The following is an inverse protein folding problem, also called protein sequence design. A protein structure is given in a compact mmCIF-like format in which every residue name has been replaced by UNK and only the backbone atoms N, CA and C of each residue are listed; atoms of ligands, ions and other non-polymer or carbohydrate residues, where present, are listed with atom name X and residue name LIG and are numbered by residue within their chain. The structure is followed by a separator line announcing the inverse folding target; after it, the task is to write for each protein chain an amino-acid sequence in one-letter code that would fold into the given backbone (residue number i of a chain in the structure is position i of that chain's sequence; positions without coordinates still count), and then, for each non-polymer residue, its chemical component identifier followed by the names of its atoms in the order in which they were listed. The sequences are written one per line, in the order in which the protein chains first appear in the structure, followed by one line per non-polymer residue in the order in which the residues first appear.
data_IF_734238736815
#
_entry.id   IF_734238736815
#
_cell.length_a   1.000
_cell.length_b   1.000
_cell.length_c   1.000
_cell.angle_alpha   90.00
_cell.angle_beta   90.00
_cell.angle_gamma   90.00
#
_symmetry.space_group_name_H-M   'P 1'
#
loop_
_entity.id
_entity.type
_entity.pdbx_description
1 polymer ?
#
# COMPACT_ATOMS: atom_id res chain seq x y z
N UNK A 1 -18.60 -6.59 -10.08
CA UNK A 1 -17.44 -6.02 -10.36
C UNK A 1 -18.22 -4.37 -9.03
N UNK A 2 -18.96 -3.50 -10.05
CA UNK A 2 -18.87 -2.39 -9.17
C UNK A 2 -18.80 -1.63 -7.65
N UNK A 3 -19.33 -3.41 -6.71
CA UNK A 3 -18.65 -3.38 -5.54
C UNK A 3 -17.35 -3.34 -5.41
N UNK A 4 -16.24 -3.55 -6.23
CA UNK A 4 -15.17 -3.65 -5.98
C UNK A 4 -14.32 -2.73 -6.36
N UNK A 5 -15.12 -1.77 -7.38
CA UNK A 5 -14.46 -0.37 -7.81
C UNK A 5 -14.67 0.82 -6.81
N UNK A 6 -15.37 0.48 -5.66
CA UNK A 6 -16.36 1.51 -5.18
C UNK A 6 -15.20 1.37 -3.93
N UNK A 7 -14.76 0.01 -3.71
CA UNK A 7 -13.78 -0.11 -2.41
C UNK A 7 -12.81 0.28 -3.20
N UNK A 8 -12.05 -0.19 -4.00
CA UNK A 8 -10.67 0.33 -4.04
C UNK A 8 -10.99 1.82 -3.92
N UNK A 9 -11.48 2.66 -4.76
CA UNK A 9 -11.87 4.01 -4.84
C UNK A 9 -11.36 4.41 -3.05
N UNK A 10 -12.29 4.40 -2.02
CA UNK A 10 -12.47 4.38 -0.66
C UNK A 10 -10.69 4.26 0.15
N UNK A 11 -10.54 2.80 -0.19
CA UNK A 11 -9.21 2.89 -0.03
C UNK A 11 -8.18 3.84 -0.48
N UNK A 12 -7.79 3.45 -1.85
CA UNK A 12 -6.83 4.15 -2.26
C UNK A 12 -6.70 6.03 -2.32
N UNK A 13 -7.79 6.81 -2.61
CA UNK A 13 -8.28 8.15 -2.45
C UNK A 13 -7.23 8.85 -1.03
N UNK A 14 -7.82 8.10 0.02
CA UNK A 14 -7.02 8.75 0.84
C UNK A 14 -5.42 8.61 0.67
N UNK A 15 -5.21 7.29 0.76
CA UNK A 15 -3.67 7.14 0.50
C UNK A 15 -3.25 7.86 -0.56
N UNK A 16 -3.81 7.78 -1.81
CA UNK A 16 -3.04 9.02 -2.55
C UNK A 16 -3.20 10.51 -1.94
N UNK A 17 -3.69 10.90 -1.47
CA UNK A 17 -4.06 12.55 -1.26
C UNK A 17 -2.72 12.01 -0.39
N UNK A 18 -2.32 11.48 0.73
CA UNK A 18 -0.86 11.16 1.63
C UNK A 18 0.44 11.54 0.40
N UNK A 19 0.60 10.61 -0.64
CA UNK A 19 1.10 10.42 -1.10
C UNK A 19 1.55 12.02 -2.01
N UNK A 20 0.23 12.52 -2.75
CA UNK A 20 0.62 14.00 -3.61
C UNK A 20 0.94 15.08 -2.28
N UNK A 21 0.51 14.55 -1.25
CA UNK A 21 1.12 15.67 -0.08
C UNK A 21 2.45 16.09 -0.19
N UNK A 22 3.31 14.76 -0.45
CA UNK A 22 4.46 14.99 0.11
C UNK A 22 5.23 15.09 -1.31
N UNK A 23 4.77 14.24 -2.26
CA UNK A 23 5.25 14.25 -4.22
C UNK A 23 5.13 15.75 -4.65
N UNK A 24 4.29 16.06 -4.42
CA UNK A 24 4.10 17.50 -5.15
C UNK A 24 4.77 18.30 -4.64
N UNK A 25 5.11 18.99 -3.33
CA UNK A 25 5.61 19.86 -3.16
C UNK A 25 7.63 19.46 -3.46
N UNK A 26 7.71 18.35 -3.23
CA UNK A 26 9.10 17.77 -3.68
C UNK A 26 9.49 17.99 -5.15
N UNK A 27 8.49 18.01 -5.98
CA UNK A 27 8.69 18.19 -7.43
C UNK A 27 8.54 19.82 -7.86
N UNK A 28 7.55 20.22 -7.32
CA UNK A 28 7.70 21.82 -7.25
C UNK A 28 8.12 22.94 -6.63
N UNK A 29 8.72 22.48 -5.74
CA UNK A 29 9.30 23.29 -4.80
C UNK A 29 11.02 22.91 -4.30
N UNK A 30 10.76 21.70 -4.33
CA UNK A 30 11.81 20.69 -3.93
C UNK A 30 11.94 20.55 -2.28
N UNK A 31 10.96 21.07 -1.82
CA UNK A 31 11.26 21.26 -0.13
C UNK A 31 10.21 19.24 0.13
N UNK A 32 10.74 18.90 1.55
CA UNK A 32 10.02 17.38 1.37
C UNK A 32 9.09 18.00 2.47
N UNK A 33 7.55 18.15 3.12
CA UNK A 33 6.98 18.57 3.76
C UNK A 33 7.05 17.45 4.99
N UNK A 34 6.86 16.26 5.29
CA UNK A 34 6.45 15.86 6.31
C UNK A 34 7.92 14.84 6.51
N UNK A 35 8.56 15.09 7.26
CA UNK A 35 10.66 14.54 7.69
C UNK A 35 10.19 14.27 9.06
N UNK A 36 10.32 12.97 9.49
CA UNK A 36 11.04 12.43 10.90
C UNK A 36 12.60 12.58 11.30
N UNK A 37 12.51 12.15 12.47
CA UNK A 37 13.77 12.01 13.21
C UNK A 37 14.34 11.14 11.89
N UNK A 38 15.81 11.42 11.77
CA UNK A 38 16.40 10.50 10.60
C UNK A 38 15.57 10.17 9.31
N UNK A 39 15.00 11.16 8.87
CA UNK A 39 13.93 11.14 7.45
C UNK A 39 13.14 9.47 7.40
N UNK A 40 12.59 8.86 8.97
CA UNK A 40 11.83 8.12 9.02
C UNK A 40 10.67 8.16 8.17
N UNK A 41 10.11 8.99 8.43
CA UNK A 41 8.83 9.67 7.80
C UNK A 41 8.44 9.96 6.16
N UNK A 42 9.97 9.87 5.75
CA UNK A 42 10.23 9.74 4.21
C UNK A 42 10.13 8.46 3.55
N UNK A 43 10.63 7.87 4.25
CA UNK A 43 10.40 6.18 4.24
C UNK A 43 9.14 5.40 4.48
N UNK A 44 8.76 5.97 5.26
CA UNK A 44 6.98 5.51 5.34
C UNK A 44 6.13 6.19 4.36
N UNK A 45 6.68 7.54 3.80
CA UNK A 45 5.61 7.75 2.88
C UNK A 45 5.70 7.50 1.42
N UNK A 46 7.04 6.32 1.00
CA UNK A 46 7.58 6.02 -0.03
C UNK A 46 7.49 4.41 0.07
N UNK A 47 6.78 3.79 1.36
CA UNK A 47 6.31 2.43 1.47
C UNK A 47 5.26 2.59 1.38
N UNK A 48 4.45 3.78 1.45
CA UNK A 48 2.59 3.68 1.21
C UNK A 48 2.32 3.93 -0.63
N UNK A 49 3.36 3.74 -1.44
CA UNK A 49 3.54 4.00 -2.59
C UNK A 49 2.97 2.25 -3.05
N UNK A 50 3.42 1.25 -2.48
CA UNK A 50 3.65 0.05 -2.52
C UNK A 50 2.58 -0.53 -1.44
N UNK A 51 2.00 -0.21 -0.40
CA UNK A 51 0.87 -0.15 -0.04
C UNK A 51 -0.60 -0.06 -0.88
N UNK A 52 -0.45 0.63 -1.48
CA UNK A 52 -1.30 1.23 -2.57
C UNK A 52 -1.83 0.11 -3.71
N UNK A 53 -0.67 -0.54 -3.90
CA UNK A 53 -0.46 -1.22 -5.36
C UNK A 53 -1.51 -3.03 -4.50
N UNK A 54 -0.76 -3.11 -3.78
CA UNK A 54 -1.19 -4.25 -2.51
C UNK A 54 -2.13 -4.20 -2.27
N UNK A 55 -3.10 -3.16 -1.62
CA UNK A 55 -4.62 -3.30 -1.38
C UNK A 55 -4.98 -3.16 -2.89
N UNK A 56 -5.06 -2.43 -3.79
CA UNK A 56 -5.91 -3.06 -5.50
C UNK A 56 -6.08 -4.11 -5.53
N UNK A 57 -4.59 -5.42 -5.23
CA UNK A 57 -4.84 -6.72 -6.00
C UNK A 57 -5.58 -7.68 -4.96
N UNK A 58 -5.46 -7.19 -3.26
CA UNK A 58 -6.30 -7.83 -2.55
C UNK A 58 -7.78 -7.57 -2.78
N UNK A 59 -8.41 -6.19 -2.82
CA UNK A 59 -10.12 -6.27 -3.15
C UNK A 59 -9.81 -6.96 -5.09
N UNK A 60 -9.23 -7.01 -5.53
CA UNK A 60 -9.85 -7.72 -6.44
C UNK A 60 -9.78 -9.50 -6.69
N UNK A 61 -8.63 -10.02 -5.47
CA UNK A 61 -8.64 -11.23 -5.15
C UNK A 61 -10.06 -11.76 -4.52
N UNK A 62 -10.15 -10.92 -3.53
CA UNK A 62 -10.92 -11.28 -2.61
C UNK A 62 -12.14 -11.57 -3.36
N UNK A 63 -13.02 -10.12 -4.18
CA UNK A 63 -14.01 -10.25 -4.86
C UNK A 63 -14.01 -11.37 -6.49
N UNK A 64 -12.60 -11.63 -6.53
CA UNK A 64 -12.66 -12.79 -7.56
C UNK A 64 -13.59 -14.61 -6.74
N UNK A 65 -12.45 -14.45 -5.99
CA UNK A 65 -12.75 -15.98 -4.89
C UNK A 65 -14.05 -15.75 -4.18
N UNK A 66 -14.41 -14.39 -3.52
CA UNK A 66 -15.99 -14.89 -3.02
C UNK A 66 -16.93 -14.65 -4.63
N UNK A 67 -17.04 -14.16 -5.53
CA UNK A 67 -17.72 -14.55 -6.30
C UNK A 67 -17.92 -16.20 -6.88
N UNK A 68 -16.40 -16.65 -6.86
CA UNK A 68 -16.43 -18.33 -6.98
C UNK A 68 -16.81 -19.12 -5.83
N UNK A 69 -16.51 -18.93 -4.69
CA UNK A 69 -16.73 -19.55 -3.66
C UNK A 69 -17.71 -19.61 -2.68
N UNK A 70 -18.42 -18.13 -2.62
CA UNK A 70 -19.38 -17.86 -2.07
C UNK A 70 -18.54 -17.77 -0.29
N UNK A 71 -17.61 -17.84 -0.47
CA UNK A 71 -16.67 -17.96 1.58
C UNK A 71 -15.89 -17.05 1.15
N UNK A 72 -15.34 -16.59 1.91
CA UNK A 72 -15.04 -15.30 2.68
C UNK A 72 -13.45 -15.42 2.96
N UNK A 73 -13.03 -16.61 4.15
CA UNK A 73 -12.63 -17.63 4.06
C UNK A 73 -11.15 -17.34 3.29
N UNK A 74 -11.47 -17.95 2.11
CA UNK A 74 -10.51 -18.69 1.44
C UNK A 74 -9.52 -17.13 0.78
N UNK A 75 -10.17 -16.17 0.39
CA UNK A 75 -9.79 -15.00 -0.42
C UNK A 75 -9.19 -14.56 0.56
N UNK A 76 -9.55 -14.24 2.03
CA UNK A 76 -8.69 -13.79 3.37
C UNK A 76 -7.61 -14.50 3.37
N UNK A 77 -7.62 -15.54 3.60
CA UNK A 77 -6.39 -16.46 3.71
C UNK A 77 -5.36 -16.17 2.58
N UNK A 78 -5.42 -16.60 1.63
CA UNK A 78 -4.51 -16.51 0.53
C UNK A 78 -4.12 -14.85 0.51
N UNK A 79 -4.94 -13.25 0.86
CA UNK A 79 -4.31 -12.27 0.89
C UNK A 79 -3.57 -12.24 1.96
N UNK A 80 -3.58 -13.21 3.69
CA UNK A 80 -2.94 -12.91 4.30
C UNK A 80 -1.64 -13.55 4.21
N UNK A 81 -1.15 -14.52 2.88
CA UNK A 81 -0.22 -15.12 3.02
C UNK A 81 0.21 -13.70 1.96
N UNK A 82 0.00 -13.72 0.75
CA UNK A 82 0.19 -12.49 0.51
C UNK A 82 1.18 -11.13 0.70
N UNK A 83 0.10 -10.89 2.04
CA UNK A 83 0.57 -9.30 2.41
C UNK A 83 2.21 -10.14 3.65
N UNK A 84 2.00 -11.11 4.43
CA UNK A 84 2.92 -11.66 5.10
C UNK A 84 4.32 -11.95 4.26
N UNK A 85 4.22 -12.55 2.91
CA UNK A 85 5.44 -12.47 2.18
C UNK A 85 6.11 -11.47 1.87
N UNK A 86 5.18 -10.55 1.36
CA UNK A 86 5.28 -9.03 1.38
C UNK A 86 6.29 -8.61 2.65
N UNK A 87 5.49 -8.52 3.47
CA UNK A 87 6.72 -8.01 4.82
C UNK A 87 8.22 -8.81 5.14
N UNK A 88 7.60 -10.12 4.61
CA UNK A 88 9.12 -10.98 5.41
C UNK A 88 10.16 -10.35 3.96
N UNK A 89 9.71 -10.81 2.35
CA UNK A 89 10.49 -9.98 1.52
C UNK A 89 11.23 -8.37 1.84
N UNK A 90 10.22 -8.10 2.70
CA UNK A 90 10.78 -6.23 2.65
C UNK A 90 11.94 -5.87 3.43
N UNK A 91 12.36 -7.18 4.21
CA UNK A 91 12.68 -7.18 5.62
C UNK A 91 14.62 -7.08 5.13
N UNK A 92 15.13 -7.13 3.79
CA UNK A 92 16.55 -6.67 3.34
C UNK A 92 16.79 -4.95 3.77
N UNK A 93 16.94 -4.40 4.56
CA UNK A 93 18.04 -3.70 4.74
C UNK A 93 19.31 -4.17 5.30
N UNK A 94 19.98 -4.27 4.32
CA UNK A 94 21.56 -4.25 4.50
C UNK A 94 22.32 -2.88 5.26
N UNK A 95 22.77 -2.98 6.14
CA UNK A 95 23.24 -1.96 6.73
C UNK A 95 24.20 -0.67 6.21
N UNK A 96 23.87 0.29 5.69
CA UNK A 96 24.50 1.09 5.31
C UNK A 96 25.79 1.32 5.71
N UNK A 97 27.02 1.40 5.48
CA UNK A 97 28.23 1.31 6.00
C UNK A 97 28.57 2.80 6.44
N UNK A 98 28.36 3.44 7.99
CA UNK A 98 29.53 4.31 8.81
C UNK A 98 30.11 4.72 7.86
#
# INVERSE_FOLDING_TARGET
MFYSMRNILVIIIPLLIIIAAQYIPLFTMGIVPFVGPGSSLVGFVINLEHMCLLLVMMIVISTFIYNRTGSIYIGSFLNALIVSWMFTSSSVIAPVPI
#
